data_IF_373767440142
#
_entry.id   IF_373767440142
#
_cell.length_a   1.000
_cell.length_b   1.000
_cell.length_c   1.000
_cell.angle_alpha   90.00
_cell.angle_beta   90.00
_cell.angle_gamma   90.00
#
_symmetry.space_group_name_H-M   'P 1'
#
loop_
_entity.id
_entity.type
_entity.pdbx_description
1 polymer ?
#
# COMPACT_ATOMS: atom_id res chain seq x y z
N UNK A 1 7.87 -4.19 -1.67
CA UNK A 1 6.41 -4.14 -0.50
C UNK A 1 5.76 -3.22 -1.39
N UNK A 2 4.62 -3.52 -1.79
CA UNK A 2 3.20 -2.38 -2.10
C UNK A 2 3.09 -1.70 -1.00
N UNK A 3 3.26 -0.20 -1.32
CA UNK A 3 2.82 1.01 -0.02
C UNK A 3 1.54 1.66 -0.74
N UNK A 4 0.78 2.58 -0.22
CA UNK A 4 -0.26 3.01 -1.09
C UNK A 4 -0.33 2.92 -2.61
N UNK A 5 0.86 3.96 -3.01
CA UNK A 5 0.70 3.86 -4.88
C UNK A 5 0.58 2.55 -5.38
N UNK A 6 1.36 1.65 -5.13
CA UNK A 6 1.02 0.28 -6.13
C UNK A 6 -0.41 -0.43 -5.56
N UNK A 7 -0.73 -0.27 -3.84
CA UNK A 7 -2.20 -0.67 -3.95
C UNK A 7 -2.98 -0.10 -4.75
N UNK A 8 -3.05 1.12 -4.66
CA UNK A 8 -4.16 1.67 -5.42
C UNK A 8 -3.98 1.69 -7.35
N UNK A 9 -2.93 1.57 -7.21
CA UNK A 9 -2.22 1.33 -9.29
C UNK A 9 -3.46 -0.29 -9.36
N UNK A 10 -3.21 -1.33 -8.31
CA UNK A 10 -4.16 -2.93 -8.02
C UNK A 10 -5.18 -2.56 -8.25
N UNK A 11 -5.70 -1.53 -6.99
CA UNK A 11 -7.45 -0.87 -6.89
C UNK A 11 -7.81 -0.53 -8.36
N UNK A 12 -7.47 0.47 -8.80
CA UNK A 12 -7.51 1.00 -10.34
C UNK A 12 -8.22 -0.25 -11.56
N UNK A 13 -7.14 -1.06 -11.68
CA UNK A 13 -7.08 -2.38 -12.69
C UNK A 13 -7.86 -3.12 -12.01
N UNK A 14 -7.94 -3.43 -10.98
CA UNK A 14 -9.19 -4.48 -10.75
C UNK A 14 -10.71 -3.83 -11.05
N UNK A 15 -10.82 -2.68 -10.27
CA UNK A 15 -12.00 -2.37 -10.10
C UNK A 15 -12.97 -2.12 -12.02
N UNK A 16 -12.09 -1.80 -12.83
CA UNK A 16 -12.32 -1.48 -13.83
C UNK A 16 -12.88 -3.02 -14.97
N UNK A 17 -12.40 -4.16 -14.21
CA UNK A 17 -12.41 -5.91 -14.53
C UNK A 17 -13.59 -6.84 -13.57
N UNK A 18 -13.20 -6.27 -12.15
CA UNK A 18 -14.26 -6.76 -11.04
C UNK A 18 -16.04 -6.34 -10.57
N UNK A 19 -16.50 -4.99 -11.37
CA UNK A 19 -17.50 -4.45 -10.62
C UNK A 19 -18.71 -5.03 -11.42
N UNK A 20 -19.47 -5.58 -10.70
CA UNK A 20 -20.29 -6.21 -11.35
C UNK A 20 -20.63 -7.79 -11.42
N UNK A 21 -19.21 -7.84 -11.61
CA UNK A 21 -19.23 -9.79 -11.78
C UNK A 21 -19.41 -10.64 -10.18
N UNK A 22 -20.06 -12.06 -10.60
CA UNK A 22 -20.21 -12.42 -9.75
C UNK A 22 -19.09 -13.89 -9.56
N UNK A 23 -19.05 -13.92 -8.00
CA UNK A 23 -18.30 -14.71 -7.44
C UNK A 23 -18.64 -16.53 -7.40
N UNK A 24 -18.55 -17.70 -8.47
CA UNK A 24 -19.00 -18.72 -8.57
C UNK A 24 -18.40 -20.20 -7.75
N UNK A 25 -17.15 -19.32 -6.95
CA UNK A 25 -16.58 -20.58 -6.22
C UNK A 25 -15.28 -19.96 -6.28
N UNK A 26 -14.24 -20.82 -5.98
CA UNK A 26 -12.57 -20.91 -5.43
C UNK A 26 -12.07 -22.05 -5.32
N UNK A 27 -10.76 -22.09 -5.39
CA UNK A 27 -9.74 -22.66 -5.19
C UNK A 27 -8.72 -22.17 -3.68
N UNK A 28 -8.66 -22.56 -2.55
CA UNK A 28 -7.83 -22.33 -1.65
C UNK A 28 -5.97 -23.57 -1.56
N UNK A 29 -5.37 -23.28 -2.65
CA UNK A 29 -3.87 -24.15 -2.10
C UNK A 29 -3.04 -24.09 -0.51
N UNK A 30 -3.05 -22.56 -0.57
CA UNK A 30 -2.62 -22.52 0.73
C UNK A 30 -3.54 -21.93 1.93
N UNK A 31 -4.43 -22.94 2.86
CA UNK A 31 -5.19 -22.08 4.06
C UNK A 31 -5.07 -21.35 4.72
N UNK A 32 -3.96 -21.16 5.04
CA UNK A 32 -2.73 -19.68 5.95
C UNK A 32 -3.41 -18.06 5.14
N UNK A 33 -3.68 -18.28 4.46
CA UNK A 33 -3.71 -17.13 3.55
C UNK A 33 -5.18 -16.51 4.09
N UNK A 34 -5.40 -17.01 4.12
CA UNK A 34 -7.06 -17.13 4.21
C UNK A 34 -7.26 -16.61 6.12
N UNK A 35 -7.40 -15.79 6.44
CA UNK A 35 -7.54 -15.29 8.03
C UNK A 35 -8.52 -15.45 8.67
N UNK A 36 -9.61 -15.07 8.26
CA UNK A 36 -11.15 -15.18 8.69
C UNK A 36 -12.27 -15.09 7.19
N UNK A 37 -12.99 -16.42 7.39
CA UNK A 37 -12.99 -17.01 8.14
C UNK A 37 -12.43 -18.53 7.97
N UNK A 38 -12.74 -19.83 8.26
CA UNK A 38 -12.01 -20.35 7.72
C UNK A 38 -12.01 -20.68 6.56
N UNK A 39 -11.23 -21.44 5.76
CA UNK A 39 -10.84 -21.46 4.29
C UNK A 39 -12.13 -21.88 3.66
N UNK A 40 -12.85 -23.29 4.08
CA UNK A 40 -13.93 -23.91 3.74
C UNK A 40 -15.36 -22.86 3.24
N UNK A 41 -15.65 -22.37 4.85
CA UNK A 41 -16.50 -20.98 4.86
C UNK A 41 -16.37 -20.12 4.08
N UNK A 42 -15.04 -19.79 3.63
CA UNK A 42 -14.79 -18.59 2.99
C UNK A 42 -15.48 -18.87 1.53
N UNK A 43 -15.00 -19.84 0.95
CA UNK A 43 -15.63 -20.31 -0.39
C UNK A 43 -17.22 -20.36 -0.66
N UNK A 44 -17.65 -20.97 0.35
CA UNK A 44 -19.26 -21.13 0.71
C UNK A 44 -19.60 -19.75 1.11
N UNK A 45 -19.44 -18.86 1.57
CA UNK A 45 -19.81 -17.04 1.74
C UNK A 45 -20.08 -16.45 0.68
N UNK A 46 -18.47 -16.77 0.32
CA UNK A 46 -18.33 -15.83 -1.44
C UNK A 46 -19.20 -16.08 -2.56
N UNK A 47 -19.35 -17.49 -2.52
CA UNK A 47 -20.12 -18.57 -3.47
C UNK A 47 -21.29 -17.89 -4.34
N UNK A 48 -21.29 -17.02 -5.50
CA UNK A 48 -22.68 -16.13 -6.26
C UNK A 48 -22.96 -14.82 -4.98
N UNK A 49 -21.57 -14.29 -4.58
CA UNK A 49 -21.49 -12.81 -4.00
C UNK A 49 -21.45 -12.12 -5.62
N UNK A 50 -21.72 -10.78 -6.02
CA UNK A 50 -21.69 -10.05 -6.76
C UNK A 50 -20.34 -8.89 -6.17
N UNK A 51 -19.65 -8.48 -6.86
CA UNK A 51 -18.25 -7.36 -6.62
C UNK A 51 -19.47 -6.16 -7.07
N UNK A 52 -19.20 -5.13 -5.75
CA UNK A 52 -20.08 -4.21 -6.05
C UNK A 52 -19.26 -2.80 -6.55
N UNK A 53 -18.01 -3.23 -5.82
CA UNK A 53 -16.87 -2.33 -5.67
C UNK A 53 -15.55 -2.25 -5.31
N UNK A 54 -15.16 -2.18 -5.87
CA UNK A 54 -12.95 -2.01 -5.18
C UNK A 54 -12.32 -0.81 -4.96
N UNK A 55 -12.16 -0.83 -3.23
CA UNK A 55 -11.93 0.44 -2.84
C UNK A 55 -10.08 -0.09 -2.07
N UNK A 56 -9.83 0.95 -1.55
CA UNK A 56 -8.41 0.91 -1.17
C UNK A 56 -8.63 1.62 0.62
N UNK A 57 -8.38 1.37 1.38
CA UNK A 57 -7.87 1.78 2.96
C UNK A 57 -6.08 1.69 3.23
N UNK A 58 -5.68 2.53 3.51
CA UNK A 58 -3.53 2.31 3.28
C UNK A 58 -3.35 1.52 2.42
N UNK A 59 -3.02 0.26 2.79
CA UNK A 59 -2.34 -0.28 2.06
C UNK A 59 -3.56 -1.94 2.01
N UNK A 60 -4.53 -2.04 2.22
CA UNK A 60 -5.85 -2.90 2.28
C UNK A 60 -6.40 -2.80 0.64
N UNK A 61 -6.43 -3.90 0.21
CA UNK A 61 -7.67 -3.43 -0.82
C UNK A 61 -9.11 -4.26 -0.12
N UNK A 62 -9.85 -3.29 -0.63
CA UNK A 62 -11.20 -3.85 -0.14
C UNK A 62 -12.28 -4.12 -1.06
N UNK A 63 -13.01 -4.81 -1.43
CA UNK A 63 -13.55 -5.43 -2.15
C UNK A 63 -15.39 -5.72 -1.46
N UNK A 64 -16.27 -4.36 -1.90
CA UNK A 64 -17.70 -4.76 -1.63
C UNK A 64 -18.30 -5.67 -2.00
N UNK A 65 -18.76 -6.35 -1.53
CA UNK A 65 -19.72 -8.00 -1.66
C UNK A 65 -21.14 -7.85 -1.83
N UNK A 66 -21.85 -8.03 -2.75
CA UNK A 66 -23.40 -8.40 -1.96
C UNK A 66 -23.43 -9.02 -0.70
N UNK A 67 -24.86 -8.44 -0.39
CA UNK A 67 -25.60 -9.42 0.77
C UNK A 67 -24.46 -9.29 2.41
N UNK A 68 -24.11 -7.47 2.04
CA UNK A 68 -23.63 -6.92 3.08
C UNK A 68 -22.04 -7.49 3.50
N UNK A 69 -21.52 -8.29 2.69
CA UNK A 69 -20.24 -8.87 3.53
C UNK A 69 -18.88 -7.67 2.29
N UNK A 70 -17.74 -7.78 3.52
CA UNK A 70 -16.40 -7.21 2.34
C UNK A 70 -15.01 -8.20 2.80
N UNK A 71 -14.64 -7.92 1.39
CA UNK A 71 -13.54 -8.95 1.22
C UNK A 71 -12.08 -7.96 1.61
N UNK A 72 -11.19 -8.10 2.44
CA UNK A 72 -10.08 -7.18 2.51
C UNK A 72 -8.93 -8.25 2.35
N UNK A 73 -8.10 -7.47 1.49
CA UNK A 73 -7.10 -8.34 0.93
C UNK A 73 -5.48 -7.44 1.59
N UNK A 74 -4.43 -8.22 1.78
CA UNK A 74 -3.19 -7.17 2.02
C UNK A 74 -2.20 -8.10 1.64
N UNK A 75 -1.70 -6.77 0.71
CA UNK A 75 -0.20 -7.66 -0.34
C UNK A 75 0.70 -7.85 0.02
N UNK A 76 1.04 -7.61 1.57
CA UNK A 76 1.99 -7.40 2.85
C UNK A 76 3.60 -6.64 1.68
N UNK A 77 4.52 -7.92 1.69
CA UNK A 77 5.63 -7.65 1.04
C UNK A 77 5.97 -8.25 -0.50
N UNK A 78 5.42 -9.13 -0.83
CA UNK A 78 5.51 -9.93 -2.29
C UNK A 78 4.05 -10.36 -2.98
N UNK A 79 2.66 -9.92 -2.17
CA UNK A 79 1.55 -10.39 -2.69
C UNK A 79 1.01 -9.97 -3.96
N UNK A 80 0.75 -10.30 -4.55
CA UNK A 80 -0.24 -10.13 -5.99
C UNK A 80 -1.77 -10.21 -6.14
N UNK A 81 -2.35 -9.36 -6.08
CA UNK A 81 -4.10 -9.98 -6.73
C UNK A 81 -4.14 -9.25 -8.54
N UNK A 82 -4.05 -10.01 -8.88
CA UNK A 82 -4.31 -10.29 -10.29
C UNK A 82 -5.76 -10.67 -10.47
N UNK A 83 -6.19 -10.68 -12.34
CA UNK A 83 -7.22 -10.77 -12.90
C UNK A 83 -6.54 -11.78 -14.28
N UNK A 84 -7.05 -13.06 -14.39
CA UNK A 84 -6.52 -13.98 -14.98
C UNK A 84 -7.54 -14.72 -15.72
N UNK A 85 -7.27 -14.62 -17.23
CA UNK A 85 -8.36 -15.27 -18.54
C UNK A 85 -8.71 -16.33 -18.17
N UNK A 86 -9.90 -17.43 -17.97
CA UNK A 86 -10.15 -18.30 -17.52
C UNK A 86 -9.07 -19.57 -18.19
N UNK A 87 -8.00 -19.36 -19.66
CA UNK A 87 -7.66 -20.39 -20.29
C UNK A 87 -6.08 -20.27 -20.23
N UNK A 88 -5.63 -18.78 -18.97
CA UNK A 88 -4.35 -19.30 -18.78
C UNK A 88 -4.31 -19.85 -17.74
N UNK A 89 -2.63 -20.63 -17.50
CA UNK A 89 -1.96 -21.50 -16.60
C UNK A 89 -1.97 -20.23 -15.02
N UNK A 90 -2.30 -20.83 -13.55
CA UNK A 90 -2.43 -20.02 -12.78
C UNK A 90 -0.35 -19.73 -12.16
N UNK A 91 -0.35 -18.20 -12.08
CA UNK A 91 1.06 -18.01 -11.99
C UNK A 91 1.69 -18.44 -11.10
N UNK A 92 3.03 -18.69 -11.14
CA UNK A 92 3.62 -19.13 -9.80
C UNK A 92 3.79 -18.44 -8.46
N UNK A 93 3.41 -19.32 -7.63
CA UNK A 93 3.15 -18.84 -6.39
C UNK A 93 1.87 -18.65 -5.57
N UNK A 94 0.79 -19.26 -6.84
CA UNK A 94 -0.54 -19.53 -6.45
C UNK A 94 -1.15 -19.76 -5.17
N UNK A 95 -1.87 -19.36 -4.91
CA UNK A 95 -2.57 -19.55 -3.22
C UNK A 95 -3.98 -19.49 -2.44
N UNK A 96 -4.61 -18.63 -3.77
CA UNK A 96 -5.89 -18.91 -3.55
C UNK A 96 -6.46 -18.45 -5.38
N UNK A 97 -7.48 -18.96 -5.97
CA UNK A 97 -8.62 -18.95 -6.80
C UNK A 97 -9.53 -18.48 -6.76
N UNK A 98 -10.11 -17.07 -6.99
CA UNK A 98 -11.48 -17.15 -6.81
C UNK A 98 -12.22 -17.13 -8.48
N UNK A 99 -13.33 -18.25 -8.59
CA UNK A 99 -14.14 -17.98 -9.84
C UNK A 99 -14.86 -17.15 -10.19
N UNK A 100 -14.87 -16.34 -11.49
CA UNK A 100 -15.77 -15.74 -11.84
C UNK A 100 -17.18 -16.02 -13.33
N UNK A 101 -17.92 -15.67 -12.87
CA UNK A 101 -19.02 -16.21 -13.40
C UNK A 101 -18.86 -15.51 -15.23
N UNK A 102 -17.89 -14.75 -15.78
CA UNK A 102 -17.59 -14.72 -17.07
C UNK A 102 -16.48 -15.54 -17.47
N UNK A 103 -15.93 -16.97 -16.76
CA UNK A 103 -15.02 -18.00 -16.64
C UNK A 103 -13.13 -17.33 -16.62
N UNK A 104 -13.44 -16.20 -16.17
CA UNK A 104 -11.56 -15.63 -15.59
C UNK A 104 -11.99 -15.76 -14.51
N UNK A 105 -10.78 -15.56 -13.88
CA UNK A 105 -10.27 -15.38 -12.27
C UNK A 105 -9.76 -14.75 -11.81
N UNK A 106 -10.01 -14.25 -10.39
CA UNK A 106 -8.86 -13.45 -9.31
C UNK A 106 -7.72 -14.31 -8.46
N UNK A 107 -6.75 -14.08 -9.31
CA UNK A 107 -5.68 -14.70 -8.56
C UNK A 107 -5.16 -14.26 -7.27
N UNK A 108 -4.78 -14.74 -6.31
CA UNK A 108 -3.57 -14.21 -5.25
C UNK A 108 -2.74 -15.09 -5.26
N UNK A 109 -1.29 -14.61 -5.51
CA UNK A 109 -0.26 -15.15 -5.51
C UNK A 109 0.80 -14.07 -4.69
N UNK A 110 1.79 -15.57 -3.80
CA UNK A 110 2.74 -14.48 -2.99
C UNK A 110 3.82 -15.26 -2.37
N UNK A 111 4.75 -15.11 -3.00
CA UNK A 111 6.32 -15.93 -2.67
C UNK A 111 6.09 -15.72 -1.44
N UNK A 112 6.21 -14.90 -0.32
CA UNK A 112 6.63 -15.28 0.92
C UNK A 112 5.51 -15.19 1.59
N UNK A 113 4.64 -15.80 1.14
CA UNK A 113 2.87 -16.31 1.86
C UNK A 113 3.24 -15.01 3.51
N UNK A 114 3.13 -13.87 2.93
CA UNK A 114 3.12 -13.01 4.52
C UNK A 114 1.53 -12.23 4.29
N UNK A 115 0.78 -12.58 2.90
CA UNK A 115 -0.36 -11.96 2.61
C UNK A 115 -1.24 -12.65 3.06
N UNK A 116 -2.34 -11.76 3.29
CA UNK A 116 -3.90 -12.30 3.67
C UNK A 116 -4.95 -11.69 3.05
N UNK A 117 -6.10 -12.57 3.43
CA UNK A 117 -7.14 -12.27 2.60
C UNK A 117 -8.08 -11.95 3.98
N UNK A 118 -9.48 -11.38 4.23
CA UNK A 118 -10.15 -11.91 5.44
C UNK A 118 -11.80 -11.52 4.65
N UNK A 119 -12.58 -12.42 4.70
CA UNK A 119 -13.79 -12.13 4.29
C UNK A 119 -14.57 -11.85 5.32
N UNK A 120 -15.39 -10.59 5.92
CA UNK A 120 -16.27 -10.18 7.01
C UNK A 120 -17.41 -9.75 6.63
N UNK A 121 -18.86 -9.79 7.07
CA UNK A 121 -19.82 -8.85 7.23
C UNK A 121 -19.03 -7.29 6.93
N UNK A 122 -20.03 -6.88 6.19
CA UNK A 122 -18.95 -5.07 6.68
C UNK A 122 -19.16 -4.54 6.91
N UNK A 123 -20.21 -4.95 8.11
CA UNK A 123 -20.61 -4.01 9.68
C UNK A 123 -19.27 -4.38 10.57
N UNK A 124 -18.46 -5.21 10.35
CA UNK A 124 -17.53 -5.78 11.13
C UNK A 124 -16.28 -5.61 10.19
N UNK A 125 -16.30 -5.20 9.26
CA UNK A 125 -14.63 -4.46 8.78
C UNK A 125 -14.08 -3.23 9.46
N UNK A 126 -14.63 -2.20 10.01
CA UNK A 126 -14.32 -1.35 10.48
C UNK A 126 -13.25 -1.91 12.31
N UNK A 127 -13.52 -2.97 12.96
CA UNK A 127 -13.25 -3.63 13.35
C UNK A 127 -11.91 -4.79 13.68
N UNK A 128 -11.72 -4.80 11.66
CA UNK A 128 -10.86 -5.92 11.39
C UNK A 128 -8.99 -5.67 12.21
N UNK A 129 -8.62 -6.43 12.71
CA UNK A 129 -7.31 -5.90 13.90
C UNK A 129 -6.33 -6.06 12.28
N UNK A 130 -5.85 -4.52 12.85
CA UNK A 130 -4.69 -3.60 11.96
C UNK A 130 -5.51 -2.71 11.37
N UNK A 131 -7.02 -3.22 10.52
CA UNK A 131 -7.41 -2.32 9.80
C UNK A 131 -8.13 -1.17 10.89
N UNK A 132 -8.34 -1.21 11.93
CA UNK A 132 -9.06 -0.69 13.09
C UNK A 132 -8.44 0.64 13.53
N UNK A 133 -7.11 0.30 13.64
CA UNK A 133 -5.93 1.10 14.32
C UNK A 133 -4.92 1.91 13.02
N UNK A 134 -5.98 2.36 11.46
CA UNK A 134 -5.33 2.96 10.63
C UNK A 134 -5.06 4.40 11.40
N UNK A 135 -4.10 5.15 10.47
CA UNK A 135 -4.30 6.55 10.67
C UNK A 135 -5.00 7.20 9.64
N UNK A 136 -4.29 8.62 9.71
CA UNK A 136 -5.21 9.25 8.32
C UNK A 136 -4.57 8.57 6.95
N UNK A 137 -5.98 9.18 6.19
CA UNK A 137 -5.73 8.71 4.65
C UNK A 137 -4.80 9.73 4.11
N UNK A 138 -3.43 9.65 3.35
CA UNK A 138 -3.03 11.05 2.71
C UNK A 138 -3.37 11.47 1.52
N UNK A 139 -4.12 10.62 0.93
CA UNK A 139 -4.94 11.07 0.03
C UNK A 139 -6.53 11.60 -0.38
N UNK A 140 -6.86 11.37 0.88
CA UNK A 140 -8.50 11.94 1.18
C UNK A 140 -8.01 13.15 1.96
N UNK A 141 -10.01 14.14 1.87
CA UNK A 141 -9.89 15.43 2.34
C UNK A 141 -9.64 15.76 3.52
N UNK A 142 -9.78 14.74 4.64
CA UNK A 142 -9.70 15.07 5.99
C UNK A 142 -7.95 15.21 6.38
N UNK A 143 -6.88 14.88 5.18
CA UNK A 143 -5.54 14.67 5.28
C UNK A 143 -5.10 16.09 5.11
N UNK A 144 -5.15 17.46 5.83
CA UNK A 144 -5.25 18.54 5.78
C UNK A 144 -3.75 19.28 6.18
N UNK A 145 -3.24 20.12 6.03
CA UNK A 145 -1.95 20.52 6.51
C UNK A 145 -1.88 21.07 8.24
N UNK A 146 -3.35 21.00 8.61
CA UNK A 146 -3.58 21.77 9.92
C UNK A 146 -3.88 20.35 10.96
N UNK A 147 -4.66 19.17 10.24
CA UNK A 147 -4.43 18.00 10.83
C UNK A 147 -3.47 17.01 11.11
N UNK A 148 -2.66 17.29 10.29
CA UNK A 148 -1.11 16.97 9.89
C UNK A 148 0.00 17.17 10.53
N UNK A 149 -0.33 18.48 10.82
CA UNK A 149 0.49 19.78 11.71
C UNK A 149 0.26 18.92 13.56
N UNK A 150 -1.44 19.50 13.64
CA UNK A 150 -1.88 19.13 14.98
C UNK A 150 -1.31 17.17 15.49
N UNK A 151 -1.33 16.42 14.22
CA UNK A 151 -0.95 15.26 14.62
C UNK A 151 0.54 14.89 15.04
N UNK A 152 1.77 15.73 14.38
CA UNK A 152 2.95 15.97 14.78
C UNK A 152 3.42 16.46 16.32
N UNK A 153 2.21 17.55 16.96
CA UNK A 153 2.90 17.86 18.22
C UNK A 153 2.51 16.93 19.02
N UNK A 154 3.85 17.10 19.69
CA UNK A 154 3.99 16.41 21.44
C UNK A 154 4.78 14.86 20.80
N UNK A 155 4.88 14.33 19.71
CA UNK A 155 5.88 13.24 19.24
C UNK A 155 7.07 13.39 19.15
N UNK A 156 7.67 12.92 19.85
CA UNK A 156 8.94 13.03 20.24
C UNK A 156 9.94 12.09 19.49
N UNK A 157 9.04 10.75 18.69
CA UNK A 157 9.73 10.06 17.73
C UNK A 157 10.49 10.81 16.96
N UNK A 158 11.09 10.38 16.02
CA UNK A 158 11.83 10.41 14.68
C UNK A 158 10.88 10.36 13.57
N UNK A 159 11.08 11.49 12.61
CA UNK A 159 10.08 12.03 11.95
C UNK A 159 9.65 10.98 10.46
N UNK A 160 11.16 10.11 10.47
CA UNK A 160 11.29 8.98 9.79
C UNK A 160 10.24 7.27 9.95
N UNK A 161 10.33 7.50 11.17
CA UNK A 161 9.48 6.05 12.17
C UNK A 161 8.07 6.47 12.25
N UNK A 162 7.66 7.89 12.55
CA UNK A 162 6.49 8.63 12.96
C UNK A 162 5.35 8.29 11.02
N UNK A 163 6.31 8.51 9.84
CA UNK A 163 5.52 8.22 9.15
C UNK A 163 5.33 6.92 8.45
N UNK A 164 6.44 6.19 8.70
CA UNK A 164 6.57 4.83 8.92
C UNK A 164 4.98 4.08 9.70
N UNK A 165 4.66 4.79 10.74
CA UNK A 165 3.83 4.02 11.59
C UNK A 165 1.90 4.19 10.85
N UNK A 166 1.80 2.82 10.59
CA UNK A 166 0.37 3.12 9.69
C UNK A 166 -0.74 3.50 10.82
N UNK A 167 -0.49 3.68 12.64
CA UNK A 167 -1.51 4.09 13.38
C UNK A 167 -1.58 5.63 13.13
N UNK A 168 -0.30 6.67 12.68
CA UNK A 168 -0.15 7.84 12.53
C UNK A 168 -0.84 8.45 10.78
N UNK A 169 -0.43 7.15 10.03
CA UNK A 169 -0.52 7.71 9.16
C UNK A 169 -0.45 6.20 7.86
N UNK A 170 -1.82 6.42 7.35
CA UNK A 170 -2.16 5.15 6.89
C UNK A 170 -1.10 4.82 5.14
N UNK A 171 -0.40 3.96 4.92
CA UNK A 171 -0.53 3.92 3.17
C UNK A 171 1.18 4.40 3.01
N UNK A 172 2.01 5.14 3.71
CA UNK A 172 3.08 5.21 3.86
C UNK A 172 4.29 3.79 4.41
N UNK A 173 5.08 4.08 3.08
CA UNK A 173 6.01 2.57 3.42
C UNK A 173 7.54 3.41 3.40
N UNK A 174 8.69 2.69 3.30
CA UNK A 174 9.90 2.91 3.48
C UNK A 174 10.40 3.92 2.16
N UNK A 175 9.83 3.80 0.65
CA UNK A 175 9.94 4.26 -0.15
C UNK A 175 9.55 5.75 -0.41
N UNK A 176 8.30 5.61 -0.58
CA UNK A 176 7.70 6.99 -0.31
C UNK A 176 7.91 7.88 1.04
N UNK A 177 8.49 7.55 1.97
CA UNK A 177 8.61 8.25 3.01
C UNK A 177 10.39 8.90 2.60
N UNK A 178 10.50 8.50 2.51
CA UNK A 178 12.55 8.64 2.04
C UNK A 178 12.50 9.86 1.02
N UNK A 179 11.14 9.61 -0.08
CA UNK A 179 11.14 10.48 -0.80
C UNK A 179 10.28 12.28 -0.57
N UNK A 180 9.34 11.60 0.18
CA UNK A 180 9.00 12.85 1.16
C UNK A 180 9.84 13.93 1.44
N UNK A 181 10.86 13.01 2.42
CA UNK A 181 11.43 14.07 3.69
C UNK A 181 12.45 14.76 2.56
N UNK A 182 13.09 13.82 1.59
CA UNK A 182 13.98 14.38 0.68
C UNK A 182 13.39 15.63 0.05
N UNK A 183 12.44 15.52 -0.91
CA UNK A 183 11.66 16.67 -1.15
C UNK A 183 11.27 17.28 -0.39
N UNK A 184 10.48 17.41 0.87
CA UNK A 184 10.43 18.67 1.81
C UNK A 184 11.97 19.07 2.65
N UNK A 185 12.84 18.41 2.02
CA UNK A 185 14.10 18.85 2.99
C UNK A 185 14.73 18.53 4.13
N UNK A 186 13.84 17.60 4.48
CA UNK A 186 13.74 17.25 6.50
C UNK A 186 14.63 16.45 6.54
N UNK A 187 15.32 15.97 7.73
CA UNK A 187 16.43 15.07 8.25
C UNK A 187 15.13 14.16 8.92
N UNK A 188 15.51 12.23 7.72
CA UNK A 188 15.09 11.96 9.02
C UNK A 188 15.10 11.01 9.95
N UNK A 189 16.16 11.97 11.02
CA UNK A 189 16.46 11.62 12.30
C UNK A 189 15.61 12.69 12.83
N UNK A 190 15.53 13.47 12.47
CA UNK A 190 14.81 14.86 13.10
C UNK A 190 14.00 14.44 14.18
N UNK A 191 13.51 14.92 15.33
CA UNK A 191 12.16 14.35 16.52
C UNK A 191 11.08 15.13 15.66
N UNK A 192 9.60 14.85 15.20
CA UNK A 192 9.02 15.12 14.80
C UNK A 192 7.97 16.37 15.45
N UNK A 193 7.99 16.76 16.52
CA UNK A 193 7.58 17.85 17.94
C UNK A 193 8.38 18.72 17.17
N UNK A 194 9.50 18.41 16.93
CA UNK A 194 10.34 20.12 16.47
C UNK A 194 10.23 20.60 14.91
N UNK A 195 9.44 19.83 13.51
CA UNK A 195 9.35 20.60 12.92
C UNK A 195 8.17 22.06 13.01
N UNK A 196 8.64 23.10 12.40
CA UNK A 196 7.81 23.91 12.40
C UNK A 196 6.82 24.40 11.60
N UNK A 197 5.76 24.95 11.47
CA UNK A 197 4.72 25.20 10.76
C UNK A 197 4.94 25.00 9.45
N UNK A 198 5.80 25.95 8.79
CA UNK A 198 6.32 26.13 7.60
C UNK A 198 7.01 24.36 7.02
N UNK A 199 7.34 23.90 7.57
CA UNK A 199 8.20 22.20 7.44
C UNK A 199 7.59 21.48 7.21
N UNK A 200 5.80 21.43 8.28
CA UNK A 200 5.35 20.58 8.70
C UNK A 200 4.36 20.61 7.63
N UNK A 201 3.61 22.05 6.53
CA UNK A 201 2.82 21.82 5.20
C UNK A 201 3.92 21.84 4.40
N UNK A 202 5.50 22.05 4.42
CA UNK A 202 6.26 21.44 3.43
C UNK A 202 5.92 19.95 3.18
N UNK A 203 6.19 18.99 4.69
CA UNK A 203 6.17 17.86 4.58
C UNK A 203 4.56 16.84 3.95
N UNK A 204 3.74 18.18 4.54
CA UNK A 204 2.25 17.64 3.98
C UNK A 204 2.30 17.45 2.62
N UNK A 205 2.51 18.17 1.74
CA UNK A 205 2.69 18.33 0.59
C UNK A 205 3.31 17.67 -0.12
N UNK A 206 4.91 17.37 -0.14
CA UNK A 206 5.69 16.45 -0.27
C UNK A 206 4.86 14.65 -0.78
N UNK A 207 4.45 14.67 0.54
CA UNK A 207 3.79 13.52 1.02
C UNK A 207 2.47 13.03 -0.11
N UNK A 208 1.55 14.07 -0.30
CA UNK A 208 0.84 14.25 -1.50
C UNK A 208 1.44 14.58 -2.69
N UNK A 209 2.30 14.85 -2.95
CA UNK A 209 3.20 14.82 -4.49
C UNK A 209 3.26 13.51 -5.17
N UNK A 210 3.76 13.04 -3.60
CA UNK A 210 4.92 11.62 -4.22
C UNK A 210 4.22 10.58 -4.14
N UNK A 211 3.18 10.57 -3.28
CA UNK A 211 2.01 9.47 -3.72
C UNK A 211 1.55 9.65 -4.81
N UNK A 212 0.83 10.75 -5.06
CA UNK A 212 0.28 10.76 -6.80
C UNK A 212 1.46 10.65 -7.53
N UNK A 213 2.59 11.14 -7.24
CA UNK A 213 3.28 10.59 -8.82
C UNK A 213 3.29 8.88 -8.82
N UNK A 214 3.53 8.63 -7.77
CA UNK A 214 3.56 6.85 -7.69
C UNK A 214 2.66 6.61 -8.03
N UNK A 215 1.16 7.01 -8.12
CA UNK A 215 0.28 6.37 -8.75
C UNK A 215 -0.05 6.48 -10.13
N UNK A 216 0.78 8.04 -10.66
CA UNK A 216 0.73 8.34 -12.04
C UNK A 216 1.55 7.45 -12.67
N UNK A 217 2.70 6.96 -12.51
CA UNK A 217 3.50 6.13 -12.69
C UNK A 217 3.20 4.75 -12.30
N UNK A 218 2.29 4.05 -12.01
CA UNK A 218 1.93 2.70 -11.81
C UNK A 218 3.07 2.17 -10.95
N UNK A 219 3.14 2.93 -9.71
CA UNK A 219 3.91 2.18 -8.28
C UNK A 219 5.38 1.82 -9.15
N UNK A 220 6.43 1.97 -7.94
CA UNK A 220 7.64 1.52 -7.90
C UNK A 220 7.73 -0.57 -8.11
N UNK A 221 8.47 -0.61 -8.97
CA UNK A 221 9.01 -1.61 -9.45
C UNK A 221 10.44 -2.22 -9.04
N UNK A 222 11.08 -2.91 -7.70
CA UNK A 222 11.97 -3.20 -7.90
C UNK A 222 12.92 -4.81 -8.07
N UNK A 223 11.33 -5.18 -7.52
CA UNK A 223 11.62 -6.95 -7.73
C UNK A 223 10.33 -8.23 -8.56
N UNK A 224 9.51 -7.65 -7.76
CA UNK A 224 8.18 -8.56 -7.70
C UNK A 224 6.98 -7.75 -8.04
N UNK A 225 6.96 -6.28 -8.02
CA UNK A 225 5.67 -6.03 -7.88
C UNK A 225 4.93 -5.53 -9.49
N UNK A 226 3.51 -6.26 -9.44
CA UNK A 226 2.63 -6.43 -10.23
C UNK A 226 1.58 -5.95 -10.12
N UNK A 227 0.97 -5.03 -11.21
CA UNK A 227 -0.34 -4.31 -10.91
C UNK A 227 -1.88 -5.62 -10.88
N UNK A 228 -2.98 -5.11 -10.79
CA UNK A 228 -4.10 -6.08 -11.75
C UNK A 228 -4.09 -6.69 -12.30
N UNK A 229 -3.43 -6.27 -13.85
CA UNK A 229 -3.10 -7.31 -14.89
C UNK A 229 -1.81 -7.93 -15.20
N UNK A 230 -1.20 -8.16 -13.83
CA UNK A 230 0.31 -8.31 -14.11
C UNK A 230 1.47 -7.75 -14.64
N UNK A 231 0.91 -6.45 -14.41
CA UNK A 231 2.46 -5.45 -15.10
C UNK A 231 3.16 -4.56 -13.97
N UNK A 232 4.41 -4.51 -14.57
CA UNK A 232 5.18 -3.98 -13.72
C UNK A 232 4.77 -2.25 -13.73
N UNK A 233 5.11 -1.62 -12.97
CA UNK A 233 4.74 -0.12 -12.46
C UNK A 233 6.15 0.74 -13.41
N UNK A 234 6.65 1.81 -13.09
CA UNK A 234 7.88 2.10 -13.22
C UNK A 234 8.24 3.59 -12.69
N UNK A 235 7.98 3.33 -11.43
CA UNK A 235 7.86 4.74 -10.74
C UNK A 235 9.61 5.13 -10.14
N UNK A 236 10.28 3.73 -9.88
CA UNK A 236 11.38 3.27 -9.26
C UNK A 236 12.61 4.77 -10.36
N UNK A 237 12.19 5.08 -11.49
CA UNK A 237 13.02 5.75 -12.19
C UNK A 237 12.71 7.06 -12.23
N UNK A 238 12.13 8.15 -11.51
CA UNK A 238 11.43 9.01 -10.92
C UNK A 238 12.11 9.27 -9.51
N UNK A 239 12.45 8.02 -8.46
CA UNK A 239 13.17 8.01 -7.28
C UNK A 239 13.90 9.39 -7.44
N UNK A 240 14.15 10.29 -6.69
CA UNK A 240 15.31 11.33 -5.77
C UNK A 240 16.31 10.98 -4.92
N UNK A 241 15.86 10.06 -3.97
CA UNK A 241 16.91 9.49 -2.58
C UNK A 241 16.53 7.91 -2.63
N UNK A 242 15.30 7.48 -2.47
CA UNK A 242 15.39 6.48 -2.10
C UNK A 242 16.20 5.13 -3.13
N UNK A 243 16.84 4.16 -2.77
CA UNK A 243 17.63 2.88 -3.27
C UNK A 243 18.57 4.11 -4.51
N UNK A 244 19.40 4.97 -3.86
CA UNK A 244 20.73 5.65 -4.76
C UNK A 244 21.61 6.00 -3.88
N UNK A 245 21.66 5.21 -2.77
CA UNK A 245 23.25 5.26 -2.04
C UNK A 245 24.40 5.03 -2.38
N UNK A 246 25.45 6.75 -2.84
CA UNK A 246 26.33 6.68 -3.49
C UNK A 246 26.32 7.48 -4.40
N UNK A 247 25.05 7.86 -5.23
CA UNK A 247 24.61 8.76 -6.19
C UNK A 247 24.63 9.98 -5.70
N UNK A 248 24.65 10.58 -6.96
CA UNK A 248 24.84 12.07 -6.46
C UNK A 248 23.47 12.75 -6.41
N UNK A 249 23.28 13.68 -5.42
CA UNK A 249 21.87 14.03 -5.44
C UNK A 249 21.36 15.15 -6.60
N UNK A 250 19.95 14.71 -7.22
CA UNK A 250 19.41 15.36 -8.37
C UNK A 250 19.33 17.15 -7.76
N UNK A 251 19.60 17.44 -6.21
CA UNK A 251 19.43 18.82 -6.06
C UNK A 251 20.70 19.71 -5.82
N UNK A 252 22.04 18.65 -5.21
CA UNK A 252 22.84 19.61 -4.97
C UNK A 252 23.98 18.78 -4.98
N UNK A 253 24.09 17.90 -5.67
CA UNK A 253 25.40 17.05 -6.42
C UNK A 253 25.73 15.95 -5.20
N UNK A 254 25.59 16.49 -3.80
CA UNK A 254 26.46 15.88 -3.14
C UNK A 254 25.80 14.46 -2.73
N UNK A 255 26.57 13.54 -2.59
CA UNK A 255 26.32 12.27 -2.75
C UNK A 255 25.77 11.67 -1.00
N UNK A 256 24.26 11.25 -2.20
CA UNK A 256 23.07 10.12 -1.22
C UNK A 256 23.70 8.87 -0.26
N UNK A 257 23.42 9.12 1.02
CA UNK A 257 23.71 8.16 2.14
C UNK A 257 23.01 7.26 2.47
N UNK A 258 23.08 6.21 2.97
CA UNK A 258 22.26 5.20 3.42
C UNK A 258 22.56 5.39 4.86
N UNK A 259 21.11 5.30 5.80
CA UNK A 259 21.49 5.20 7.34
C UNK A 259 20.41 3.91 7.96
N UNK A 260 20.29 3.02 9.07
CA UNK A 260 19.52 2.56 9.68
C UNK A 260 18.21 3.33 10.33
N UNK A 261 17.21 3.67 10.54
CA UNK A 261 16.37 4.03 11.41
C UNK A 261 15.28 3.30 11.42
N UNK A 262 14.99 3.44 12.88
CA UNK A 262 13.86 2.02 12.99
C UNK A 262 13.95 1.36 12.65
N UNK A 263 14.81 0.55 12.43
CA UNK A 263 15.14 -0.63 11.52
C UNK A 263 14.97 -1.27 10.24
N UNK A 264 14.50 0.52 9.74
CA UNK A 264 14.80 0.34 7.95
C UNK A 264 15.95 1.29 7.73
N UNK A 265 16.32 0.80 6.24
CA UNK A 265 16.91 1.32 5.53
C UNK A 265 17.00 2.63 4.98
N UNK A 266 17.44 4.02 5.21
CA UNK A 266 16.62 5.07 5.00
C UNK A 266 17.57 5.83 4.56
N UNK A 267 17.33 6.51 2.90
CA UNK A 267 18.28 7.12 2.02
C UNK A 267 17.85 8.49 2.40
N UNK A 268 19.11 9.35 2.07
CA UNK A 268 18.76 10.88 2.38
C UNK A 268 20.03 11.28 2.02
N UNK A 269 20.44 13.10 1.64
CA UNK A 269 21.22 13.86 0.73
C UNK A 269 21.71 14.93 2.68
N UNK A 270 22.87 14.26 2.45
CA UNK A 270 23.10 15.00 4.49
C UNK A 270 23.38 17.03 3.90
N UNK A 271 23.32 17.35 2.89
CA UNK A 271 23.15 18.95 2.30
C UNK A 271 21.97 19.05 2.43
N UNK A 272 21.38 18.79 1.54
CA UNK A 272 19.79 19.09 1.47
C UNK A 272 19.22 18.95 2.71
N UNK A 273 19.07 17.78 3.57
CA UNK A 273 18.32 17.60 5.00
C UNK A 273 19.11 17.62 6.00
N UNK A 274 19.91 18.78 6.66
CA UNK A 274 20.52 18.91 7.48
C UNK A 274 19.27 18.38 9.02
N UNK A 275 20.01 18.25 9.70
CA UNK A 275 19.86 17.35 10.97
C UNK A 275 19.20 18.84 11.90
#
# INVERSE_FOLDING_TARGET
MPELPEVETVRRTLEAKLAGLIFTGGEILLPKIVRTPDPQKFIELIKNKRILQVKRRGKYLLLTLSDSYSMAVHLRMTGALIYCTGDQPPIRYTHVLLHLDNGHRLIFADMRQFGGMWLVPTSALANLSGYKDLGMEPLEECFTRDSFKKGLRHRRTRIKSLLLDQKFIAGLGNIYTDEALHRARINPERSASTLTAREAAKLHHAIVDVLKAGIEHKGTTFRNFIDGDGRAGNHQEHLRAYNREGQPCLYCGQTIIRKKIGGRSSYYCPICQRK
#
